data_IF_421953629558
#
_entry.id   IF_421953629558
#
_cell.length_a   1.000
_cell.length_b   1.000
_cell.length_c   1.000
_cell.angle_alpha   90.00
_cell.angle_beta   90.00
_cell.angle_gamma   90.00
#
_symmetry.space_group_name_H-M   'P 1'
#
loop_
_entity.id
_entity.type
_entity.pdbx_description
1 polymer ?
#
# COMPACT_ATOMS: atom_id res chain seq x y z
N UNK A 1 -8.27 31.02 -8.44
CA UNK A 1 -7.55 32.01 -7.11
C UNK A 1 -6.54 31.21 -6.28
N UNK A 2 -5.66 31.62 -6.25
CA UNK A 2 -4.61 31.45 -5.83
C UNK A 2 -4.12 30.04 -4.95
N UNK A 3 -3.33 29.79 -5.58
CA UNK A 3 -1.91 28.42 -5.27
C UNK A 3 -0.80 29.18 -4.54
N UNK A 4 -0.87 28.21 -3.26
CA UNK A 4 0.37 28.56 -2.06
C UNK A 4 1.12 27.55 -2.33
N UNK A 5 2.46 27.72 -2.88
CA UNK A 5 3.05 26.87 -2.99
C UNK A 5 4.03 26.74 -1.44
N UNK A 6 4.32 24.98 -1.07
CA UNK A 6 5.31 25.13 -0.13
C UNK A 6 6.28 24.56 -0.05
N UNK A 7 7.72 24.93 0.19
CA UNK A 7 8.86 24.19 0.04
C UNK A 7 9.48 23.37 0.57
N UNK A 8 9.48 22.06 0.22
CA UNK A 8 10.67 21.35 0.92
C UNK A 8 11.46 21.74 1.93
N UNK A 9 11.00 20.60 3.09
CA UNK A 9 12.34 19.89 3.91
C UNK A 9 11.76 18.91 4.85
N UNK A 10 12.59 17.88 4.58
CA UNK A 10 13.17 16.96 5.58
C UNK A 10 11.93 16.47 6.79
N UNK A 11 11.94 15.52 7.14
CA UNK A 11 12.24 14.48 7.81
C UNK A 11 10.79 13.21 8.35
N UNK A 12 11.27 12.41 8.52
CA UNK A 12 10.99 11.06 8.69
C UNK A 12 9.84 11.24 10.06
N UNK A 13 9.00 10.22 9.71
CA UNK A 13 7.87 9.42 11.22
C UNK A 13 6.61 10.43 10.89
N UNK A 14 5.70 9.70 10.16
CA UNK A 14 4.08 9.69 10.80
C UNK A 14 3.48 8.62 9.63
N UNK A 15 3.18 7.78 8.97
CA UNK A 15 2.65 7.00 8.83
C UNK A 15 1.53 6.40 9.76
N UNK A 16 0.72 7.04 10.35
CA UNK A 16 -0.52 6.63 10.77
C UNK A 16 -1.80 7.40 11.24
N UNK A 17 -2.37 7.95 10.45
CA UNK A 17 -3.53 8.41 10.82
C UNK A 17 -4.51 9.37 10.26
N UNK A 18 -4.67 8.65 9.03
CA UNK A 18 -6.18 10.09 8.10
C UNK A 18 -7.29 8.48 7.67
N UNK A 19 -7.83 7.93 8.39
CA UNK A 19 -9.63 7.44 7.99
C UNK A 19 -10.42 7.06 8.96
N UNK A 20 -11.38 7.65 8.56
CA UNK A 20 -13.30 7.63 9.18
C UNK A 20 -13.11 8.85 10.60
N UNK A 21 -13.56 9.79 10.12
CA UNK A 21 -15.13 10.03 10.96
C UNK A 21 -16.04 9.92 10.25
N UNK A 22 -16.96 9.02 10.50
CA UNK A 22 -18.28 8.74 10.14
C UNK A 22 -19.08 8.73 11.67
N UNK A 23 -20.17 9.55 11.92
CA UNK A 23 -20.97 9.96 13.03
C UNK A 23 -21.84 8.93 13.40
N UNK A 24 -21.59 8.46 14.34
CA UNK A 24 -22.84 7.65 15.53
C UNK A 24 -22.95 8.08 16.51
N UNK A 25 -23.36 9.21 17.22
CA UNK A 25 -24.06 9.53 18.36
C UNK A 25 -24.28 8.90 18.89
N UNK A 26 -23.47 8.35 20.23
CA UNK A 26 -24.58 8.25 21.82
C UNK A 26 -23.67 8.56 22.56
N UNK A 27 -24.31 9.07 23.87
CA UNK A 27 -23.62 9.30 25.11
C UNK A 27 -23.15 8.59 25.94
N UNK A 28 -22.22 8.75 26.60
CA UNK A 28 -22.04 8.52 28.11
C UNK A 28 -21.12 9.53 28.67
N UNK A 29 -21.39 10.38 29.41
CA UNK A 29 -20.93 11.15 30.49
C UNK A 29 -20.25 10.75 31.16
N UNK A 30 -19.13 11.15 31.94
CA UNK A 30 -18.33 11.14 33.49
C UNK A 30 -16.89 11.86 32.89
N UNK A 31 -17.14 13.15 33.75
CA UNK A 31 -15.76 13.83 34.93
C UNK A 31 -14.88 14.24 34.30
N UNK A 32 -15.01 15.71 34.17
CA UNK A 32 -13.74 16.45 33.99
C UNK A 32 -13.16 16.47 35.35
N UNK A 33 -11.83 16.38 35.00
CA UNK A 33 -10.68 16.80 35.96
C UNK A 33 -9.36 17.59 35.35
N UNK A 34 -9.36 19.25 35.79
CA UNK A 34 -8.70 20.12 35.13
C UNK A 34 -7.22 20.01 35.51
N UNK A 35 -6.80 19.69 34.42
CA UNK A 35 -4.86 20.09 34.67
C UNK A 35 -4.58 20.78 34.55
N UNK A 36 -3.53 21.79 35.27
CA UNK A 36 -3.26 23.49 34.93
C UNK A 36 -2.05 23.38 34.35
N UNK A 37 -1.71 24.07 33.50
CA UNK A 37 -0.86 24.21 32.40
C UNK A 37 -0.22 25.71 32.67
N UNK A 38 0.78 25.69 33.52
CA UNK A 38 1.26 27.48 34.02
C UNK A 38 2.17 28.18 32.50
N UNK A 39 1.89 29.03 32.49
CA UNK A 39 2.21 29.67 31.65
C UNK A 39 3.31 30.58 32.10
N UNK A 40 4.66 30.37 31.54
CA UNK A 40 5.73 31.58 31.40
C UNK A 40 6.33 31.68 30.14
N UNK A 41 6.11 33.22 30.12
CA UNK A 41 6.26 33.93 29.39
C UNK A 41 7.95 34.11 29.04
N UNK A 42 8.49 33.82 28.24
CA UNK A 42 9.97 35.01 28.56
C UNK A 42 10.23 35.54 26.67
N UNK A 43 10.49 36.56 26.54
CA UNK A 43 10.52 37.46 25.67
C UNK A 43 11.65 37.86 24.85
N UNK A 44 11.81 37.98 23.78
CA UNK A 44 12.44 39.09 22.32
C UNK A 44 14.19 38.37 22.57
N UNK A 45 14.00 38.16 21.12
CA UNK A 45 15.00 39.31 20.28
C UNK A 45 14.92 39.13 19.28
N UNK A 46 14.68 40.88 18.79
CA UNK A 46 14.78 41.02 17.30
C UNK A 46 16.02 40.91 16.54
N UNK A 47 16.16 40.33 15.62
CA UNK A 47 17.28 40.46 14.43
C UNK A 47 17.17 40.80 13.04
N UNK A 48 17.62 42.25 12.96
CA UNK A 48 17.07 42.46 12.01
C UNK A 48 18.26 41.65 11.03
N UNK A 49 17.70 41.33 9.65
CA UNK A 49 18.70 41.24 8.41
C UNK A 49 18.00 41.59 7.01
N UNK A 50 18.91 42.60 6.63
CA UNK A 50 18.55 43.58 5.33
C UNK A 50 18.16 42.31 3.99
N UNK A 51 17.28 42.92 3.01
CA UNK A 51 17.22 42.72 1.77
C UNK A 51 18.52 42.45 0.98
N UNK A 52 18.56 41.42 0.35
CA UNK A 52 19.52 41.60 -0.76
C UNK A 52 18.55 40.69 -1.78
N UNK A 53 17.99 41.59 -3.12
CA UNK A 53 17.54 41.03 -3.69
C UNK A 53 18.09 40.08 -4.82
N UNK A 54 17.56 39.07 -4.52
CA UNK A 54 18.74 38.56 -5.88
C UNK A 54 17.40 37.50 -6.80
N UNK A 55 17.14 38.64 -8.21
CA UNK A 55 16.13 37.64 -9.35
C UNK A 55 17.30 36.41 -10.07
N UNK A 56 16.67 35.64 -9.29
CA UNK A 56 17.18 34.15 -10.07
C UNK A 56 15.90 33.76 -10.85
N UNK A 57 15.91 33.90 -12.31
CA UNK A 57 15.05 33.45 -13.19
C UNK A 57 14.97 31.73 -13.35
N UNK A 58 14.94 31.02 -12.16
CA UNK A 58 14.42 29.94 -12.82
C UNK A 58 13.76 29.15 -13.63
N UNK A 59 13.87 29.18 -14.75
CA UNK A 59 13.19 28.49 -15.61
C UNK A 59 12.43 26.83 -14.96
N UNK A 60 11.25 26.94 -14.28
CA UNK A 60 11.12 25.29 -14.14
C UNK A 60 10.59 24.80 -15.41
N UNK A 61 11.55 23.91 -15.89
CA UNK A 61 11.30 22.48 -16.54
C UNK A 61 10.55 22.11 -15.58
N UNK A 62 9.27 21.66 -15.93
CA UNK A 62 8.06 20.71 -15.80
C UNK A 62 9.09 19.26 -16.48
N UNK A 63 9.94 18.64 -15.49
CA UNK A 63 10.28 17.19 -15.87
C UNK A 63 8.79 16.27 -15.44
N UNK A 64 7.72 15.97 -16.16
CA UNK A 64 6.85 14.99 -15.64
C UNK A 64 7.14 14.08 -15.80
N UNK A 65 8.11 13.41 -14.94
CA UNK A 65 8.31 11.74 -14.55
C UNK A 65 7.05 10.94 -14.40
N UNK A 66 6.30 10.59 -15.82
CA UNK A 66 5.51 9.12 -15.34
C UNK A 66 6.15 8.47 -14.81
N UNK A 67 5.65 8.21 -13.91
CA UNK A 67 6.27 6.75 -13.01
C UNK A 67 5.40 6.02 -13.68
N UNK A 68 5.98 5.46 -14.69
CA UNK A 68 5.67 4.33 -15.22
C UNK A 68 6.04 2.98 -14.44
N UNK A 69 5.03 2.46 -13.67
CA UNK A 69 5.75 1.04 -13.07
C UNK A 69 6.36 0.16 -13.42
N UNK A 70 8.06 0.77 -13.67
CA UNK A 70 8.49 -0.16 -14.52
C UNK A 70 9.03 -1.30 -13.76
N UNK A 71 8.67 -3.03 -14.60
CA UNK A 71 8.93 -4.20 -13.87
C UNK A 71 10.69 -4.39 -13.71
N UNK A 72 10.89 -4.64 -12.83
CA UNK A 72 12.44 -4.94 -12.51
C UNK A 72 13.10 -6.00 -13.83
N UNK A 73 14.28 -5.89 -14.44
CA UNK A 73 15.04 -6.84 -14.95
C UNK A 73 15.10 -8.27 -14.55
N UNK A 74 14.87 -8.89 -15.25
CA UNK A 74 15.26 -10.63 -15.29
C UNK A 74 16.56 -11.04 -14.23
N UNK A 75 17.63 -10.25 -14.88
CA UNK A 75 18.73 -9.73 -13.98
C UNK A 75 18.68 -9.55 -12.59
N UNK A 76 18.04 -8.18 -12.32
CA UNK A 76 17.82 -7.80 -11.02
C UNK A 76 16.95 -8.97 -10.20
N UNK A 77 15.88 -9.29 -10.68
CA UNK A 77 15.18 -10.12 -10.32
C UNK A 77 15.57 -11.51 -9.95
N UNK A 78 16.47 -12.13 -10.45
CA UNK A 78 17.69 -13.44 -9.54
C UNK A 78 18.46 -12.72 -8.83
N UNK A 79 19.00 -11.93 -8.98
CA UNK A 79 20.07 -11.02 -7.48
C UNK A 79 19.16 -11.07 -6.30
N UNK A 80 18.04 -10.34 -6.47
CA UNK A 80 17.28 -10.33 -5.77
C UNK A 80 16.63 -11.37 -4.56
N UNK A 81 16.18 -12.79 -5.73
CA UNK A 81 15.95 -14.12 -4.87
C UNK A 81 17.07 -14.60 -4.25
N UNK A 82 18.18 -13.85 -5.11
CA UNK A 82 19.26 -15.02 -3.95
C UNK A 82 19.67 -14.50 -2.77
N UNK A 83 19.66 -12.86 -2.88
CA UNK A 83 19.62 -12.34 -2.05
C UNK A 83 18.78 -12.25 -0.42
N UNK A 84 17.89 -12.56 -0.69
CA UNK A 84 16.26 -13.26 -0.05
C UNK A 84 16.78 -14.15 0.37
N UNK A 85 16.92 -15.48 -0.29
CA UNK A 85 17.41 -16.61 0.25
C UNK A 85 19.09 -16.53 1.16
N UNK A 86 19.67 -15.67 0.91
CA UNK A 86 21.06 -15.14 1.57
C UNK A 86 20.34 -14.78 3.53
N UNK A 87 19.67 -13.96 3.18
CA UNK A 87 18.88 -13.00 4.27
C UNK A 87 18.40 -14.38 5.72
N UNK A 88 17.53 -15.00 4.78
CA UNK A 88 16.74 -16.43 5.72
C UNK A 88 17.83 -17.10 6.23
N UNK A 89 18.86 -17.70 5.35
CA UNK A 89 19.69 -18.75 6.21
C UNK A 89 20.68 -17.55 6.78
N UNK A 90 21.15 -16.66 6.86
CA UNK A 90 21.37 -15.20 8.21
C UNK A 90 20.61 -15.37 9.12
N UNK A 91 19.58 -15.25 9.03
CA UNK A 91 18.15 -15.20 10.15
C UNK A 91 18.16 -16.70 11.10
N UNK A 92 18.02 -17.58 10.27
CA UNK A 92 17.96 -19.10 10.77
C UNK A 92 19.48 -19.01 11.28
N UNK A 93 20.26 -18.82 11.15
CA UNK A 93 21.96 -19.09 12.24
C UNK A 93 21.60 -18.38 13.66
N UNK A 94 21.42 -17.22 13.67
CA UNK A 94 20.81 -16.39 14.46
C UNK A 94 20.04 -17.20 15.36
N UNK A 95 19.00 -17.58 14.75
CA UNK A 95 17.79 -18.18 15.36
C UNK A 95 18.37 -19.65 16.09
N UNK A 96 19.18 -20.57 15.61
CA UNK A 96 20.07 -21.14 16.46
C UNK A 96 20.77 -20.70 17.45
N UNK A 97 20.36 -19.86 17.57
CA UNK A 97 21.62 -18.72 19.19
C UNK A 97 20.48 -19.45 20.42
N UNK A 98 19.08 -19.43 20.28
CA UNK A 98 18.09 -19.53 20.88
C UNK A 98 17.33 -20.66 21.19
N UNK A 99 16.75 -21.25 22.25
CA UNK A 99 16.27 -22.15 22.44
C UNK A 99 14.78 -22.50 22.72
N UNK A 100 13.95 -23.78 23.06
CA UNK A 100 12.89 -24.22 23.18
C UNK A 100 11.61 -23.40 21.85
N UNK A 101 11.05 -23.01 22.66
CA UNK A 101 9.70 -21.93 21.41
C UNK A 101 10.29 -20.61 21.25
N UNK A 102 11.08 -20.18 21.74
CA UNK A 102 11.55 -18.58 21.16
C UNK A 102 12.74 -19.45 19.76
N UNK A 103 13.39 -20.04 19.71
CA UNK A 103 13.83 -20.69 18.17
C UNK A 103 12.99 -21.33 17.21
N UNK A 104 11.75 -21.40 18.08
CA UNK A 104 10.68 -22.14 16.47
C UNK A 104 10.13 -20.83 16.24
N UNK A 105 9.80 -20.31 17.07
CA UNK A 105 9.22 -18.27 16.70
C UNK A 105 10.36 -18.08 16.15
N UNK A 106 11.31 -17.47 15.97
CA UNK A 106 12.46 -16.74 15.26
C UNK A 106 12.74 -17.93 13.99
N UNK A 107 12.41 -18.86 14.14
CA UNK A 107 12.74 -19.40 12.84
C UNK A 107 11.30 -19.50 11.70
N UNK A 108 10.11 -19.37 12.05
CA UNK A 108 8.64 -18.88 11.93
C UNK A 108 9.39 -17.55 11.30
N UNK A 109 9.64 -16.61 11.99
CA UNK A 109 9.11 -15.24 11.72
C UNK A 109 10.24 -15.28 10.26
N UNK A 110 11.57 -16.07 10.00
CA UNK A 110 12.42 -15.80 9.30
C UNK A 110 11.81 -16.35 7.83
N UNK A 111 11.03 -17.51 8.14
CA UNK A 111 10.66 -18.32 6.87
C UNK A 111 9.69 -17.15 6.72
N UNK A 112 8.53 -16.65 7.52
CA UNK A 112 7.67 -15.63 6.91
C UNK A 112 8.54 -14.26 6.25
N UNK A 113 9.16 -13.74 6.60
CA UNK A 113 10.09 -13.04 6.06
C UNK A 113 10.37 -13.23 4.61
N UNK A 114 11.17 -14.19 4.46
CA UNK A 114 11.05 -14.83 3.02
C UNK A 114 9.95 -15.09 2.05
N UNK A 115 9.12 -15.79 2.49
CA UNK A 115 8.33 -16.01 2.19
C UNK A 115 7.05 -14.24 1.50
N UNK A 116 6.65 -13.57 2.23
CA UNK A 116 6.54 -11.98 2.14
C UNK A 116 7.03 -11.61 0.72
N UNK A 117 8.84 -11.36 1.32
CA UNK A 117 10.02 -10.48 0.06
C UNK A 117 9.67 -11.48 -1.14
N UNK A 118 9.56 -12.73 -1.38
CA UNK A 118 9.74 -13.77 -2.51
C UNK A 118 8.33 -13.05 -3.19
N UNK A 119 7.28 -12.89 -2.42
CA UNK A 119 5.74 -12.75 -3.51
C UNK A 119 5.75 -11.19 -3.85
N UNK A 120 6.80 -10.05 -2.88
CA UNK A 120 6.77 -9.24 -3.36
C UNK A 120 7.27 -9.08 -4.64
N UNK A 121 8.71 -9.75 -4.41
CA UNK A 121 9.78 -9.85 -5.69
C UNK A 121 8.62 -10.00 -6.96
N UNK A 122 7.78 -10.97 -6.42
CA UNK A 122 7.59 -11.52 -7.75
C UNK A 122 6.55 -10.17 -8.22
N UNK A 123 6.28 -9.80 -7.48
CA UNK A 123 4.64 -8.79 -7.68
C UNK A 123 5.48 -7.49 -8.64
N UNK A 124 6.43 -6.93 -7.78
CA UNK A 124 7.62 -6.21 -8.75
C UNK A 124 8.40 -6.95 -10.06
N UNK A 125 8.08 -7.66 -10.01
CA UNK A 125 8.71 -8.17 -11.63
C UNK A 125 7.80 -8.50 -12.59
N UNK A 126 6.43 -9.17 -11.96
CA UNK A 126 5.30 -9.07 -13.05
C UNK A 126 4.41 -8.21 -13.30
N UNK A 127 4.17 -7.60 -12.40
CA UNK A 127 2.85 -6.15 -12.30
C UNK A 127 1.69 -6.32 -12.61
N UNK A 128 0.96 -7.79 -12.33
CA UNK A 128 0.24 -8.49 -11.86
C UNK A 128 -0.59 -8.46 -11.25
N UNK A 129 -2.00 -8.34 -11.02
CA UNK A 129 -2.85 -7.58 -9.50
C UNK A 129 -2.99 -9.13 -9.09
N UNK A 130 -2.84 -10.15 -9.62
CA UNK A 130 -2.53 -11.88 -9.21
C UNK A 130 -1.74 -11.78 -7.99
N UNK A 131 -0.89 -11.60 -8.48
CA UNK A 131 0.49 -11.09 -7.85
C UNK A 131 0.45 -10.55 -6.57
N UNK A 132 0.49 -9.37 -6.40
CA UNK A 132 -0.06 -8.38 -6.04
C UNK A 132 -1.12 -8.70 -4.38
N UNK A 133 -2.14 -9.60 -4.99
CA UNK A 133 -3.22 -9.99 -4.18
C UNK A 133 -2.67 -11.38 -3.57
N UNK A 134 -1.51 -11.97 -4.11
CA UNK A 134 -0.61 -13.16 -3.73
C UNK A 134 -0.02 -12.49 -2.08
N UNK A 135 0.41 -11.01 -2.36
CA UNK A 135 1.20 -10.94 -1.34
C UNK A 135 0.45 -10.75 0.22
N UNK A 136 -0.58 -10.35 -0.04
CA UNK A 136 -1.44 -10.53 1.25
C UNK A 136 -1.88 -11.65 2.04
N UNK A 137 -2.28 -12.56 0.82
CA UNK A 137 -2.60 -13.87 1.18
C UNK A 137 -1.44 -14.65 1.96
N UNK A 138 0.40 -14.61 0.98
CA UNK A 138 0.92 -14.78 1.84
C UNK A 138 1.39 -14.44 3.56
N UNK A 139 1.40 -13.10 3.52
CA UNK A 139 0.92 -12.41 4.90
C UNK A 139 0.06 -12.97 6.16
N UNK A 140 -1.15 -13.52 5.59
CA UNK A 140 -2.40 -13.96 6.68
C UNK A 140 -1.44 -15.22 6.65
N UNK A 141 -0.72 -15.90 6.07
CA UNK A 141 -0.68 -17.47 6.14
C UNK A 141 0.50 -17.32 7.24
N UNK A 142 1.88 -16.00 6.99
CA UNK A 142 2.98 -15.74 7.74
C UNK A 142 2.49 -15.39 8.92
N UNK A 143 1.73 -14.66 8.99
CA UNK A 143 1.39 -14.00 10.44
C UNK A 143 0.17 -15.49 11.38
N UNK A 144 0.02 -16.23 10.67
CA UNK A 144 -1.04 -17.32 11.31
C UNK A 144 0.21 -18.24 11.53
N UNK A 145 1.21 -18.81 11.19
CA UNK A 145 2.07 -19.54 11.49
C UNK A 145 2.77 -18.96 12.20
N UNK A 146 3.22 -17.90 12.72
CA UNK A 146 4.08 -17.39 13.65
C UNK A 146 2.93 -17.32 15.24
N UNK A 147 1.75 -17.13 14.69
CA UNK A 147 0.97 -17.24 15.71
C UNK A 147 0.29 -18.23 16.48
N UNK A 148 0.47 -19.36 15.76
CA UNK A 148 0.82 -20.75 16.74
C UNK A 148 2.30 -21.06 16.91
N UNK A 149 2.99 -20.75 16.62
CA UNK A 149 4.26 -20.95 17.39
C UNK A 149 4.44 -20.34 18.74
N UNK A 150 3.86 -19.06 18.71
CA UNK A 150 3.56 -18.24 19.93
C UNK A 150 2.71 -18.72 20.85
N UNK A 151 1.59 -19.69 20.63
CA UNK A 151 0.25 -20.71 21.03
C UNK A 151 1.31 -21.40 21.79
N UNK A 152 2.43 -21.88 21.30
CA UNK A 152 3.09 -22.94 21.94
C UNK A 152 3.77 -23.26 23.21
N UNK A 153 4.01 -21.73 23.92
CA UNK A 153 3.99 -21.30 24.95
C UNK A 153 2.87 -21.60 26.36
N UNK A 154 2.20 -21.52 26.00
CA UNK A 154 0.91 -21.67 26.49
C UNK A 154 0.93 -23.79 26.40
N UNK A 155 -0.38 -23.77 27.84
CA UNK A 155 -0.46 -25.23 27.95
C UNK A 155 -2.18 -25.15 28.52
N UNK A 156 -2.87 -26.25 27.78
CA UNK A 156 -3.97 -26.75 28.37
C UNK A 156 -4.67 -26.26 27.47
N UNK A 157 -5.97 -25.18 27.97
CA UNK A 157 -6.80 -24.36 27.20
C UNK A 157 -6.67 -23.22 27.02
N UNK A 158 -6.13 -22.06 27.94
CA UNK A 158 -5.20 -21.25 27.01
C UNK A 158 -4.66 -21.51 25.71
N UNK A 159 -4.01 -22.87 25.66
CA UNK A 159 -3.54 -22.94 24.30
C UNK A 159 -4.45 -23.48 22.94
N UNK A 160 -5.43 -23.89 23.42
CA UNK A 160 -6.59 -24.41 22.70
C UNK A 160 -7.21 -23.35 22.43
N UNK A 161 -7.64 -22.43 23.15
CA UNK A 161 -8.09 -21.05 22.96
C UNK A 161 -7.47 -19.90 21.89
N UNK A 162 -5.97 -19.77 22.36
CA UNK A 162 -4.87 -19.21 21.22
C UNK A 162 -5.23 -19.60 19.78
N UNK A 163 -4.66 -21.03 19.51
CA UNK A 163 -4.80 -21.98 18.32
C UNK A 163 -6.25 -21.62 17.43
N UNK A 164 -7.61 -21.57 18.39
CA UNK A 164 -8.66 -21.79 17.73
C UNK A 164 -8.70 -19.65 17.27
N UNK A 165 -8.61 -18.70 18.12
CA UNK A 165 -8.26 -17.61 17.35
C UNK A 165 -7.16 -17.37 16.09
N UNK A 166 -6.46 -17.62 16.41
CA UNK A 166 -5.31 -17.28 15.48
C UNK A 166 -5.98 -17.82 14.03
N UNK A 167 -6.56 -19.54 14.25
CA UNK A 167 -7.23 -19.83 13.36
C UNK A 167 -8.28 -18.85 12.64
N UNK A 168 -9.30 -18.68 13.92
CA UNK A 168 -10.47 -17.41 13.37
C UNK A 168 -10.20 -16.06 12.37
N UNK A 169 -8.90 -15.74 12.97
CA UNK A 169 -8.15 -14.27 12.02
C UNK A 169 -7.54 -14.76 11.24
N UNK A 170 -6.83 -16.05 10.35
CA UNK A 170 -6.41 -15.73 9.47
C UNK A 170 -7.78 -16.58 8.89
N UNK A 171 -8.76 -17.05 8.93
CA UNK A 171 -9.69 -17.26 8.49
C UNK A 171 -10.59 -16.26 7.30
N UNK A 172 -10.69 -15.34 8.50
CA UNK A 172 -11.20 -13.99 8.19
C UNK A 172 -10.47 -13.00 7.55
N UNK A 173 -9.17 -13.10 7.78
CA UNK A 173 -8.11 -12.42 6.55
C UNK A 173 -8.09 -12.94 4.85
N UNK A 174 -8.45 -14.33 5.01
CA UNK A 174 -8.46 -14.59 3.54
C UNK A 174 -9.86 -14.50 3.66
N UNK A 175 -10.74 -14.40 3.60
CA UNK A 175 -12.35 -14.35 3.42
C UNK A 175 -11.82 -12.51 2.95
N UNK A 176 -12.03 -11.33 3.85
CA UNK A 176 -11.65 -10.50 3.37
C UNK A 176 -10.65 -9.95 2.01
N UNK A 177 -9.47 -10.79 2.01
CA UNK A 177 -8.53 -10.72 0.76
C UNK A 177 -9.64 -10.97 -0.59
N UNK A 178 -10.38 -12.22 -0.28
CA UNK A 178 -10.97 -13.10 -1.35
C UNK A 178 -12.09 -11.92 -1.65
N UNK A 179 -13.39 -11.49 -0.67
CA UNK A 179 -13.72 -10.42 -1.29
C UNK A 179 -13.35 -8.92 -1.99
N UNK A 180 -12.40 -8.61 -1.05
CA UNK A 180 -11.39 -7.48 -1.88
C UNK A 180 -10.83 -7.50 -3.17
N UNK A 181 -10.73 -8.93 -3.97
CA UNK A 181 -10.20 -9.26 -5.28
C UNK A 181 -11.31 -9.37 -5.89
N UNK A 182 -12.74 -9.66 -5.60
CA UNK A 182 -14.04 -9.53 -6.31
C UNK A 182 -14.56 -8.40 -6.23
N UNK A 183 -14.30 -7.28 -5.55
CA UNK A 183 -14.66 -5.90 -5.21
C UNK A 183 -14.09 -5.69 -6.64
N UNK A 184 -12.47 -5.56 -6.42
CA UNK A 184 -11.56 -5.10 -7.75
C UNK A 184 -12.10 -5.70 -8.96
N UNK A 185 -12.14 -6.99 -9.72
CA UNK A 185 -12.57 -7.49 -10.74
C UNK A 185 -14.16 -7.15 -10.95
N UNK A 186 -14.75 -7.13 -9.92
CA UNK A 186 -16.48 -6.16 -10.57
C UNK A 186 -15.95 -4.99 -10.70
N UNK A 187 -15.07 -4.36 -10.42
CA UNK A 187 -14.40 -2.44 -10.84
C UNK A 187 -14.02 -2.67 -11.75
N UNK A 188 -13.33 -3.71 -12.13
CA UNK A 188 -12.73 -3.44 -13.42
C UNK A 188 -13.98 -3.91 -14.53
N UNK A 189 -14.36 -4.54 -14.38
CA UNK A 189 -15.82 -5.26 -15.40
C UNK A 189 -16.45 -4.12 -16.17
N UNK A 190 -17.21 -3.39 -14.55
CA UNK A 190 -17.54 -2.63 -14.43
C UNK A 190 -16.94 -0.99 -15.79
N UNK A 191 -16.22 -0.41 -14.88
CA UNK A 191 -15.63 0.43 -16.00
C UNK A 191 -14.96 0.24 -17.38
N UNK A 192 -14.80 -1.24 -17.64
CA UNK A 192 -14.83 -1.99 -19.18
C UNK A 192 -16.08 -1.86 -19.31
N UNK A 193 -17.22 -2.22 -19.05
CA UNK A 193 -18.49 -1.95 -20.09
C UNK A 193 -19.11 -0.32 -20.21
N UNK A 194 -18.96 0.53 -19.16
CA UNK A 194 -19.14 1.30 -19.72
C UNK A 194 -17.93 1.66 -21.06
N UNK A 195 -16.89 2.20 -20.92
CA UNK A 195 -15.90 2.33 -22.03
C UNK A 195 -16.40 1.84 -23.21
N UNK A 196 -16.88 0.50 -23.16
CA UNK A 196 -17.68 -0.11 -24.72
C UNK A 196 -19.03 0.56 -25.08
N UNK A 197 -19.43 1.10 -23.43
CA UNK A 197 -20.78 1.62 -24.54
C UNK A 197 -20.75 2.99 -24.47
N UNK A 198 -19.39 3.66 -24.23
CA UNK A 198 -19.48 5.30 -24.78
C UNK A 198 -18.99 5.10 -25.96
N UNK A 199 -18.21 3.82 -26.03
CA UNK A 199 -17.47 3.70 -27.54
C UNK A 199 -18.47 3.59 -28.61
N UNK A 200 -19.56 2.90 -28.22
CA UNK A 200 -20.55 2.53 -29.08
C UNK A 200 -21.48 3.75 -29.50
N UNK A 201 -21.67 4.55 -28.67
CA UNK A 201 -22.25 6.15 -28.52
C UNK A 201 -21.71 6.75 -29.60
N UNK A 202 -20.22 6.83 -29.19
CA UNK A 202 -19.60 7.68 -29.84
C UNK A 202 -19.39 7.18 -31.53
N UNK A 203 -19.09 5.93 -31.47
CA UNK A 203 -19.01 5.10 -33.12
C UNK A 203 -20.72 5.17 -33.88
N UNK A 204 -22.00 5.51 -33.43
CA UNK A 204 -23.11 5.95 -33.36
C UNK A 204 -23.26 7.47 -34.06
N UNK A 205 -22.43 8.03 -33.32
CA UNK A 205 -22.36 9.92 -34.13
C UNK A 205 -21.68 9.82 -35.03
N UNK A 206 -20.76 9.58 -35.35
CA UNK A 206 -19.72 9.24 -35.95
C UNK A 206 -20.69 8.82 -37.78
N UNK A 207 -21.77 8.11 -37.63
CA UNK A 207 -22.32 7.21 -38.52
C UNK A 207 -23.35 8.31 -39.53
N UNK A 208 -23.59 9.31 -38.75
CA UNK A 208 -24.23 10.64 -39.52
C UNK A 208 -23.07 11.04 -40.18
N UNK A 209 -22.12 10.87 -40.18
CA UNK A 209 -21.35 12.21 -41.52
C UNK A 209 -20.78 11.19 -42.28
N UNK A 210 -20.06 11.66 -43.44
CA UNK A 210 -20.25 11.39 -45.11
C UNK A 210 -18.90 10.81 -44.97
N UNK A 211 -18.53 10.22 -45.70
CA UNK A 211 -16.83 9.69 -46.23
C UNK A 211 -15.92 9.69 -44.85
N UNK A 212 -14.49 10.68 -45.18
CA UNK A 212 -13.70 10.79 -45.03
C UNK A 212 -14.16 11.48 -43.57
N UNK A 213 -14.94 12.38 -43.53
CA UNK A 213 -15.36 12.93 -41.70
C UNK A 213 -15.77 11.82 -41.15
N UNK A 214 -16.23 10.40 -41.73
CA UNK A 214 -16.70 9.83 -41.00
C UNK A 214 -15.61 8.58 -40.51
N UNK A 215 -15.30 8.29 -41.56
CA UNK A 215 -13.44 7.57 -41.04
C UNK A 215 -12.55 7.86 -39.86
N UNK A 216 -12.24 9.20 -40.35
CA UNK A 216 -11.46 10.42 -38.88
C UNK A 216 -12.36 10.29 -38.02
N UNK A 217 -13.80 10.26 -37.67
CA UNK A 217 -14.34 10.18 -36.36
C UNK A 217 -14.34 9.23 -35.66
N UNK A 218 -14.57 8.17 -36.32
CA UNK A 218 -14.52 6.91 -35.90
C UNK A 218 -12.75 6.47 -35.28
N UNK A 219 -11.70 6.36 -36.26
CA UNK A 219 -10.52 6.60 -36.04
C UNK A 219 -9.73 7.17 -34.76
N UNK A 220 -10.82 8.62 -34.46
CA UNK A 220 -10.66 9.16 -33.55
C UNK A 220 -11.13 8.56 -31.90
N UNK A 221 -12.45 7.73 -32.13
CA UNK A 221 -13.13 7.55 -31.59
C UNK A 221 -12.32 6.15 -30.86
N UNK A 222 -11.83 5.44 -31.91
CA UNK A 222 -11.08 4.05 -31.33
C UNK A 222 -9.75 4.89 -30.62
N UNK A 223 -9.14 5.85 -30.67
CA UNK A 223 -7.86 6.21 -29.91
C UNK A 223 -8.08 6.40 -28.81
N UNK A 224 -9.19 7.48 -28.60
CA UNK A 224 -10.45 7.73 -27.33
C UNK A 224 -10.56 6.91 -26.51
N UNK A 225 -11.46 5.67 -26.88
CA UNK A 225 -11.47 4.38 -26.00
C UNK A 225 -10.77 3.05 -26.05
N UNK A 226 -9.49 3.57 -26.43
CA UNK A 226 -8.61 2.26 -26.88
C UNK A 226 -9.05 0.79 -27.74
N UNK A 227 -9.28 0.94 -28.27
CA UNK A 227 -9.92 0.31 -29.42
C UNK A 227 -8.93 -0.16 -30.93
#
# INVERSE_FOLDING_TARGET
>A
MICGCCPLFLLFDTFNTCIINHDLTNDFAILEAPMKVSHHHNVSTYVKFSFVAIVATLACLAISTQATAQTISKTDFNAAKTRISSENKADKTMCKQLAGNAKDICNAEANAKEKIAKAELTYSYTAKTADKVKISTVRADATYAIAKERCDDLAGNPKATCNTEAKAIHTKTLADIKMGKQINEARVDDAQTKLDADYKVATQKCASLADEAKSSCVAAAKTKFGK
#
